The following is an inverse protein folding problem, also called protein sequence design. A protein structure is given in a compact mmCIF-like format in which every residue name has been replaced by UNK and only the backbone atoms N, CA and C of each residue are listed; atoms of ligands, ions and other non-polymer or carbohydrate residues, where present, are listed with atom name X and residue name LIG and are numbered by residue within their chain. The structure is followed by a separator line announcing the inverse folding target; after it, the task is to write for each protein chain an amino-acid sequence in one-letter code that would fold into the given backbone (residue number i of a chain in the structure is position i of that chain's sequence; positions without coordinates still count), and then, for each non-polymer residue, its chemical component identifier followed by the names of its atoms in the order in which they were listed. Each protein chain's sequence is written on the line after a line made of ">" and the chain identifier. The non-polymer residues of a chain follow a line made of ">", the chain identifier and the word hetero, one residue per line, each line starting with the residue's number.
data_IF_921160959053
#
_entry.id   IF_921160959053
#
_cell.length_a   1.000
_cell.length_b   1.000
_cell.length_c   1.000
_cell.angle_alpha   90.00
_cell.angle_beta   90.00
_cell.angle_gamma   90.00
#
_symmetry.space_group_name_H-M   'P 1'
#
loop_
_entity.id
_entity.type
_entity.pdbx_description
1 polymer ?
#
# COMPACT_ATOMS: atom_id res chain seq x y z
N UNK A 1 16.95 -5.72 -11.40
CA UNK A 1 16.00 -4.32 -10.55
C UNK A 1 17.38 -4.17 -9.31
N UNK A 2 17.95 -2.99 -9.06
CA UNK A 2 19.18 -3.07 -7.97
C UNK A 2 18.50 -3.29 -6.70
N UNK A 3 17.40 -2.60 -6.19
CA UNK A 3 16.89 -3.09 -4.84
C UNK A 3 16.35 -3.95 -4.71
N UNK A 4 15.80 -4.82 -5.69
CA UNK A 4 15.46 -6.34 -5.35
C UNK A 4 16.60 -7.29 -4.73
N UNK A 5 17.42 -7.19 -5.39
CA UNK A 5 19.09 -7.97 -5.59
C UNK A 5 19.59 -7.98 -4.34
N UNK A 6 19.16 -7.05 -3.40
CA UNK A 6 19.46 -6.68 -2.13
C UNK A 6 18.57 -7.89 -0.87
N UNK A 7 17.95 -7.56 -2.19
CA UNK A 7 16.66 -8.77 -0.49
C UNK A 7 16.93 -10.32 -0.58
N UNK A 8 17.08 -10.69 0.26
CA UNK A 8 17.77 -11.98 0.93
C UNK A 8 16.79 -13.15 0.56
N UNK A 9 15.28 -12.37 0.88
CA UNK A 9 13.76 -12.98 0.71
C UNK A 9 13.21 -13.05 -0.31
N UNK A 10 13.90 -12.16 -1.15
CA UNK A 10 13.11 -12.79 -2.30
C UNK A 10 12.62 -13.88 -3.07
N UNK A 11 11.69 -14.11 -3.15
CA UNK A 11 11.18 -15.43 -4.01
C UNK A 11 11.60 -17.06 -3.36
N UNK A 12 11.56 -16.71 -1.75
CA UNK A 12 11.49 -17.45 -0.87
C UNK A 12 10.21 -18.70 -0.86
N UNK A 13 10.24 -19.88 -0.86
CA UNK A 13 8.91 -20.57 -0.43
C UNK A 13 8.09 -20.01 0.55
N UNK A 14 9.03 -19.40 1.75
CA UNK A 14 8.20 -18.81 2.71
C UNK A 14 8.76 -17.41 3.48
N UNK A 15 8.19 -16.56 3.03
CA UNK A 15 8.73 -15.18 3.60
C UNK A 15 8.01 -15.27 5.02
N UNK A 16 8.55 -15.29 6.14
CA UNK A 16 8.44 -14.78 7.06
C UNK A 16 7.88 -13.25 7.40
N UNK A 17 7.29 -12.32 7.81
CA UNK A 17 6.99 -11.30 7.83
C UNK A 17 8.01 -10.15 8.93
N UNK A 18 8.28 -11.39 10.12
CA UNK A 18 8.92 -10.81 10.80
C UNK A 18 10.29 -10.51 10.61
N UNK A 19 10.35 -11.50 9.52
CA UNK A 19 12.28 -11.57 8.71
C UNK A 19 12.26 -10.25 8.35
N UNK A 20 11.27 -9.71 7.43
CA UNK A 20 10.85 -9.04 5.98
C UNK A 20 10.99 -7.73 7.08
N UNK A 21 10.70 -7.50 8.14
CA UNK A 21 10.67 -6.70 9.18
C UNK A 21 11.87 -6.22 9.71
N UNK A 22 12.54 -6.94 10.30
CA UNK A 22 14.23 -6.67 10.49
C UNK A 22 15.01 -6.25 9.10
N UNK A 23 14.83 -6.52 8.09
CA UNK A 23 15.62 -5.59 7.45
C UNK A 23 15.58 -4.40 6.88
N UNK A 24 14.36 -3.77 7.87
CA UNK A 24 14.22 -2.37 7.30
C UNK A 24 13.87 -1.48 8.63
N UNK A 25 15.29 -0.63 8.91
CA UNK A 25 15.22 0.50 10.13
C UNK A 25 14.38 1.53 9.51
N UNK A 26 14.37 2.13 8.34
CA UNK A 26 13.69 3.23 8.46
C UNK A 26 12.48 3.21 7.03
N UNK A 27 11.42 3.98 7.45
CA UNK A 27 9.79 3.83 7.30
C UNK A 27 9.81 5.42 6.33
N UNK A 28 8.87 5.02 5.47
CA UNK A 28 8.20 4.11 4.94
C UNK A 28 9.22 3.26 3.86
N UNK A 29 8.28 1.95 3.73
CA UNK A 29 9.10 1.10 2.84
C UNK A 29 8.30 0.01 2.38
N UNK A 30 8.83 -0.43 0.85
CA UNK A 30 8.26 -1.59 0.63
C UNK A 30 9.36 -2.64 -0.02
N UNK A 31 9.11 -3.67 0.40
CA UNK A 31 9.65 -4.65 -0.67
C UNK A 31 8.82 -5.96 -1.62
N UNK A 32 9.60 -6.23 -2.60
CA UNK A 32 9.17 -7.27 -2.97
C UNK A 32 9.54 -8.66 -2.30
N UNK A 33 8.85 -9.32 -3.22
CA UNK A 33 9.02 -10.72 -2.03
C UNK A 33 8.79 -11.95 -3.14
N UNK A 34 8.05 -11.66 -3.79
CA UNK A 34 7.71 -12.67 -5.22
C UNK A 34 7.67 -11.85 -6.43
N UNK A 35 8.57 -12.35 -7.29
CA UNK A 35 9.11 -11.96 -8.67
C UNK A 35 9.15 -12.50 -9.58
N UNK A 36 8.35 -12.96 -10.68
CA UNK A 36 7.79 -13.94 -11.51
C UNK A 36 7.50 -13.31 -12.81
N UNK A 37 6.99 -14.36 -13.98
CA UNK A 37 6.69 -13.64 -14.91
C UNK A 37 5.50 -13.30 -15.44
N UNK A 38 4.55 -13.95 -13.97
CA UNK A 38 3.24 -14.22 -13.83
C UNK A 38 2.96 -12.90 -12.71
N UNK A 39 3.63 -13.04 -11.51
CA UNK A 39 3.21 -12.33 -10.83
C UNK A 39 4.06 -11.37 -9.52
N UNK A 40 3.87 -10.57 -9.01
CA UNK A 40 4.79 -9.72 -8.37
C UNK A 40 4.10 -9.08 -7.01
N UNK A 41 4.30 -9.98 -6.04
CA UNK A 41 3.80 -9.43 -4.80
C UNK A 41 4.31 -8.83 -3.61
N UNK A 42 3.89 -7.67 -3.54
CA UNK A 42 5.17 -6.79 -2.21
C UNK A 42 4.18 -6.59 -1.38
N UNK A 43 5.17 -6.18 0.08
CA UNK A 43 4.88 -5.66 1.26
C UNK A 43 5.26 -4.55 1.32
N UNK A 44 3.93 -3.88 2.15
CA UNK A 44 4.43 -2.04 2.36
C UNK A 44 4.12 -1.80 3.26
N UNK A 45 4.84 -1.32 3.99
CA UNK A 45 5.20 -0.79 5.77
C UNK A 45 4.89 0.96 5.36
N UNK A 46 3.93 1.26 6.16
CA UNK A 46 3.42 3.07 6.56
C UNK A 46 3.19 3.15 7.95
N UNK A 47 3.66 4.36 8.38
CA UNK A 47 3.09 5.16 9.44
C UNK A 47 1.77 5.63 9.15
N UNK A 48 1.71 5.83 10.48
CA UNK A 48 0.14 6.80 10.46
C UNK A 48 0.44 7.99 10.11
N UNK A 49 -0.66 8.24 9.39
CA UNK A 49 -0.45 9.58 8.57
C UNK A 49 0.02 9.34 6.74
N UNK A 50 0.83 8.44 6.86
CA UNK A 50 1.07 8.35 5.64
C UNK A 50 0.04 7.68 4.44
N UNK A 51 0.22 8.73 3.30
CA UNK A 51 -0.58 8.33 2.14
C UNK A 51 -0.21 8.43 0.53
N UNK A 52 -0.91 7.45 0.00
CA UNK A 52 -0.37 7.66 -1.78
C UNK A 52 -1.93 8.08 -2.31
N UNK A 53 -1.92 9.07 -3.30
CA UNK A 53 -2.98 9.08 -4.16
C UNK A 53 -2.88 9.01 -5.46
N UNK A 54 -4.27 8.74 -5.82
CA UNK A 54 -4.38 8.58 -7.18
C UNK A 54 -3.63 7.67 -7.83
N UNK A 55 -3.61 6.09 -7.38
CA UNK A 55 -3.00 4.99 -7.82
C UNK A 55 -3.98 4.55 -8.75
N UNK A 56 -3.44 4.27 -9.78
CA UNK A 56 -4.31 3.48 -10.95
C UNK A 56 -3.23 2.97 -11.67
N UNK A 57 -4.00 1.57 -11.68
CA UNK A 57 -3.32 0.19 -12.68
C UNK A 57 -4.12 0.28 -13.66
N UNK A 58 -3.89 0.68 -15.19
CA UNK A 58 -5.05 0.62 -16.14
C UNK A 58 -4.96 -0.53 -16.86
N UNK A 59 -4.36 -1.33 -16.77
CA UNK A 59 -4.01 -2.52 -17.30
C UNK A 59 -4.88 -3.73 -17.01
N UNK A 60 -4.51 -3.90 -14.87
CA UNK A 60 -4.76 -5.10 -14.36
C UNK A 60 -5.41 -4.57 -12.86
N UNK A 61 -6.35 -5.72 -12.44
CA UNK A 61 -6.78 -5.83 -11.45
C UNK A 61 -5.98 -5.92 -10.50
N UNK A 62 -6.03 -5.02 -9.42
CA UNK A 62 -4.93 -5.01 -7.86
C UNK A 62 -5.88 -5.82 -7.01
N UNK A 63 -5.44 -6.54 -6.19
CA UNK A 63 -5.54 -7.60 -4.77
C UNK A 63 -4.51 -7.03 -3.96
N UNK A 64 -5.25 -6.46 -2.69
CA UNK A 64 -4.53 -6.16 -1.56
C UNK A 64 -5.01 -6.70 -0.60
N UNK A 65 -3.88 -7.37 0.86
CA UNK A 65 -4.45 -7.72 1.67
C UNK A 65 -3.97 -7.06 2.75
N UNK A 66 -4.54 -6.29 4.30
CA UNK A 66 -4.25 -5.61 5.18
C UNK A 66 -3.61 -6.63 5.83
N UNK A 67 -2.38 -6.73 6.93
CA UNK A 67 -1.87 -7.64 7.88
C UNK A 67 -2.05 -6.82 9.52
N UNK A 68 -1.78 -5.38 9.74
CA UNK A 68 -1.27 -4.74 10.63
C UNK A 68 -1.96 -3.54 10.05
N UNK A 69 -3.15 -3.28 11.31
CA UNK A 69 -3.02 -1.40 11.24
C UNK A 69 -4.80 -1.62 10.53
N UNK A 70 -4.65 0.07 10.18
CA UNK A 70 -5.88 0.71 10.03
C UNK A 70 -5.48 1.51 8.96
N UNK A 71 -6.49 0.96 7.73
CA UNK A 71 -5.99 1.65 6.20
C UNK A 71 -7.39 2.20 5.85
N UNK A 72 -7.53 3.64 5.72
CA UNK A 72 -8.70 4.06 4.38
C UNK A 72 -8.37 4.01 3.04
N UNK A 73 -9.00 3.27 2.10
CA UNK A 73 -9.36 3.37 1.37
C UNK A 73 -10.55 3.95 0.63
N UNK A 74 -10.16 4.80 -0.40
CA UNK A 74 -11.30 5.56 -1.57
C UNK A 74 -10.68 5.09 -3.00
N UNK A 75 -11.92 4.45 -3.30
CA UNK A 75 -11.96 3.63 -4.72
C UNK A 75 -13.04 4.51 -5.60
N UNK A 76 -12.63 4.69 -6.72
CA UNK A 76 -13.57 5.46 -7.50
C UNK A 76 -14.75 6.16 -6.91
N UNK A 77 -15.44 6.38 -6.68
CA UNK A 77 -16.60 7.56 -6.52
C UNK A 77 -17.16 6.85 -5.17
N UNK A 78 -16.94 5.75 -4.91
CA UNK A 78 -17.26 4.67 -3.60
C UNK A 78 -17.43 5.16 -2.21
N UNK A 79 -16.55 6.25 -2.22
CA UNK A 79 -16.28 7.28 -0.94
C UNK A 79 -15.20 6.11 0.03
N UNK A 80 -15.23 6.58 1.19
CA UNK A 80 -14.31 6.09 2.15
C UNK A 80 -14.05 4.78 2.75
N UNK A 81 -13.34 3.65 2.59
CA UNK A 81 -13.66 2.58 3.75
C UNK A 81 -12.63 1.99 4.66
N UNK A 82 -12.80 2.08 5.74
CA UNK A 82 -11.91 1.36 6.35
C UNK A 82 -11.73 0.24 6.71
N UNK A 83 -10.50 -0.15 6.26
CA UNK A 83 -10.03 -1.88 6.27
C UNK A 83 -9.14 -2.12 7.15
N UNK A 84 -9.41 -2.74 7.42
CA UNK A 84 -8.76 -3.57 8.64
C UNK A 84 -8.01 -4.95 8.22
N UNK A 85 -6.93 -5.67 9.50
CA UNK A 85 -6.47 -6.66 9.08
C UNK A 85 -7.06 -7.96 8.64
N UNK A 86 -6.85 -8.72 8.19
CA UNK A 86 -7.91 -9.64 7.24
C UNK A 86 -8.40 -9.44 6.30
N UNK A 87 -8.72 -8.22 6.42
CA UNK A 87 -9.76 -7.48 4.90
C UNK A 87 -8.58 -7.42 3.59
N UNK A 88 -9.48 -7.90 2.66
CA UNK A 88 -9.06 -8.04 1.14
C UNK A 88 -9.98 -6.94 0.42
N UNK A 89 -9.08 -6.42 -0.03
CA UNK A 89 -9.57 -5.10 -0.85
C UNK A 89 -9.08 -5.73 -2.54
N UNK A 90 -10.25 -5.18 -3.45
CA UNK A 90 -10.18 -5.51 -5.01
C UNK A 90 -10.53 -3.93 -5.48
N UNK A 91 -9.37 -3.82 -6.11
CA UNK A 91 -9.51 -2.30 -7.18
C UNK A 91 -9.67 -2.94 -9.05
N UNK A 92 -10.73 -2.85 -9.44
CA UNK A 92 -10.80 -3.08 -10.82
C UNK A 92 -9.57 -2.25 -11.42
N UNK A 93 -8.93 -3.14 -12.66
CA UNK A 93 -8.51 -2.56 -13.70
C UNK A 93 -9.27 -0.50 -14.33
N UNK A 94 -8.15 0.36 -14.39
CA UNK A 94 -8.51 1.25 -14.62
C UNK A 94 -9.31 2.25 -13.53
N UNK A 95 -9.15 1.74 -12.30
CA UNK A 95 -9.95 2.74 -11.26
C UNK A 95 -9.41 3.22 -10.20
N UNK A 96 -8.92 4.62 -10.41
CA UNK A 96 -8.39 5.15 -9.27
C UNK A 96 -8.82 5.43 -7.82
N UNK A 97 -7.48 5.12 -7.25
CA UNK A 97 -7.88 5.07 -5.65
C UNK A 97 -6.27 5.53 -4.84
N UNK A 98 -7.29 5.73 -3.68
CA UNK A 98 -5.82 6.55 -3.13
C UNK A 98 -6.24 5.74 -1.57
N UNK A 99 -4.86 5.48 -0.84
CA UNK A 99 -4.36 5.22 0.58
C UNK A 99 -4.46 6.34 1.63
N UNK A 100 -4.38 5.66 2.73
CA UNK A 100 -3.70 6.32 4.39
C UNK A 100 -3.83 5.56 4.94
N UNK A 101 -2.81 5.33 5.53
CA UNK A 101 -2.64 4.72 7.23
C UNK A 101 -3.47 5.58 8.17
N UNK A 102 -4.56 4.87 8.86
CA UNK A 102 -5.22 5.73 9.70
C UNK A 102 -4.85 5.14 11.37
N UNK A 103 -5.54 5.52 11.79
CA UNK A 103 -5.20 4.92 13.54
C UNK A 103 -4.01 5.01 13.74
N UNK A 104 -3.53 4.59 15.03
CA UNK A 104 -2.39 4.91 15.87
C UNK A 104 -1.02 3.86 15.43
N UNK A 105 -0.89 2.98 15.07
CA UNK A 105 -0.26 1.80 14.73
C UNK A 105 -0.13 1.92 13.25
N UNK A 106 1.31 2.09 13.01
CA UNK A 106 1.54 1.39 11.17
C UNK A 106 1.03 0.30 10.65
N UNK A 107 1.24 0.53 9.34
CA UNK A 107 0.57 -0.70 8.50
C UNK A 107 1.30 -1.20 7.73
N UNK A 108 0.57 -2.89 7.28
CA UNK A 108 1.36 -3.73 6.50
C UNK A 108 0.56 -4.21 5.43
N UNK A 109 0.41 -3.84 4.48
CA UNK A 109 -0.34 -4.65 3.51
C UNK A 109 0.49 -4.77 2.44
N UNK A 110 -0.05 -6.15 1.68
CA UNK A 110 0.20 -7.01 0.75
C UNK A 110 -0.34 -6.52 -0.46
N UNK A 111 0.26 -6.69 -1.06
CA UNK A 111 -0.71 -6.52 -2.95
C UNK A 111 0.16 -7.67 -4.04
N UNK A 112 -0.90 -7.95 -4.43
CA UNK A 112 -0.46 -9.06 -5.81
C UNK A 112 -1.25 -8.39 -6.96
N UNK A 113 0.14 -8.58 -7.59
CA UNK A 113 -0.09 -7.68 -8.97
C UNK A 113 0.33 -8.26 -10.51
N UNK A 114 0.21 -8.07 -11.31
CA UNK A 114 0.96 -8.23 -13.01
C UNK A 114 2.20 -7.90 -12.58
N UNK A 115 3.68 -8.78 -13.37
CA UNK A 115 5.16 -8.08 -12.25
C UNK A 115 5.32 -6.81 -13.81
N UNK A 116 4.29 -6.15 -14.73
CA UNK A 116 4.55 -4.92 -15.21
C UNK A 116 3.27 -3.72 -14.76
N UNK A 117 3.04 -4.16 -13.43
CA UNK A 117 2.22 -2.85 -12.49
C UNK A 117 3.06 -1.32 -12.45
N UNK A 118 2.46 -0.32 -12.71
CA UNK A 118 3.05 0.33 -12.56
C UNK A 118 3.60 0.98 -11.27
N UNK A 119 4.54 1.31 -11.21
CA UNK A 119 5.35 2.34 -9.50
C UNK A 119 4.10 3.18 -9.53
N UNK A 120 4.29 2.67 -7.78
CA UNK A 120 3.26 4.10 -7.64
C UNK A 120 3.88 5.58 -7.25
N UNK A 121 3.28 6.31 -7.04
CA UNK A 121 3.71 7.53 -6.71
C UNK A 121 4.18 7.44 -5.22
N UNK A 122 5.01 8.63 -4.77
CA UNK A 122 5.76 8.83 -3.70
C UNK A 122 4.72 9.10 -2.73
N UNK A 123 4.94 8.43 -1.49
CA UNK A 123 3.85 8.55 -0.24
C UNK A 123 3.98 9.97 0.40
N UNK A 124 3.21 10.32 0.37
CA UNK A 124 2.74 11.60 0.98
C UNK A 124 3.07 11.59 2.82
N UNK A 125 3.89 11.77 3.45
CA UNK A 125 4.52 11.61 4.89
C UNK A 125 3.86 13.23 5.59
N UNK A 126 2.78 14.11 5.05
CA UNK A 126 2.70 15.07 6.12
C UNK A 126 2.06 14.64 7.46
N UNK A 127 2.15 15.41 8.49
CA UNK A 127 1.29 15.00 9.85
C UNK A 127 -0.11 14.54 9.53
N UNK A 128 -0.53 13.59 10.73
CA UNK A 128 -1.57 13.41 10.82
C UNK A 128 -2.74 14.15 11.07
N UNK A 129 -3.43 14.57 10.08
CA UNK A 129 -4.75 15.45 10.14
C UNK A 129 -5.84 15.40 11.48
N UNK A 130 -6.04 16.27 12.65
CA UNK A 130 -6.47 16.19 13.76
C UNK A 130 -7.95 15.79 13.00
N UNK A 131 -8.84 16.07 11.83
CA UNK A 131 -10.02 15.79 11.26
C UNK A 131 -9.38 14.37 10.54
N UNK A 132 -9.92 13.27 10.96
CA UNK A 132 -9.81 11.85 10.37
C UNK A 132 -10.29 11.46 9.19
N UNK A 133 -11.26 12.23 8.85
CA UNK A 133 -12.00 12.25 7.09
C UNK A 133 -11.20 13.39 6.30
N UNK A 134 -10.23 13.97 6.75
CA UNK A 134 -9.47 14.60 5.80
C UNK A 134 -7.90 13.91 5.37
N UNK A 135 -8.02 13.69 4.31
CA UNK A 135 -6.92 13.33 3.76
C UNK A 135 -6.14 14.05 2.56
N UNK A 136 -5.10 14.95 3.64
CA UNK A 136 -3.88 15.96 2.87
C UNK A 136 -3.99 15.83 1.35
N UNK A 137 -4.43 16.71 0.62
CA UNK A 137 -4.33 16.90 -0.81
C UNK A 137 -5.51 15.87 -1.77
N UNK A 138 -6.24 15.45 -0.48
CA UNK A 138 -7.51 14.56 -1.14
C UNK A 138 -8.76 15.79 -2.00
N UNK A 139 -8.71 15.73 -3.24
CA UNK A 139 -10.13 16.47 -3.70
C UNK A 139 -11.43 16.50 -2.94
N UNK A 140 -11.82 15.44 -2.62
CA UNK A 140 -12.84 15.03 -2.16
C UNK A 140 -13.09 16.11 -0.78
N UNK A 141 -12.35 16.42 -0.09
CA UNK A 141 -11.76 17.07 0.94
C UNK A 141 -11.46 18.65 0.36
N UNK A 142 -11.66 19.04 -0.77
CA UNK A 142 -11.09 20.82 -0.46
C UNK A 142 -11.39 21.76 0.24
N UNK A 143 -10.51 22.55 0.49
CA UNK A 143 -10.62 23.95 1.60
C UNK A 143 -10.44 22.79 2.88
N UNK A 144 -10.22 22.13 2.92
CA UNK A 144 -9.84 21.35 4.49
C UNK A 144 -8.73 21.21 4.99
#
# INVERSE_FOLDING_TARGET
>A
MAENDNNPLLNQRRTKLSELLALHEETPWSEDVIVNDRNRVRVVYNQPGESVFDLVNPDNDEIWIVLFGQITWRIGDEGAMNVRPGDIVYVPAGTTYSIRTTGRDPSVRVSINAPDAPEPPPVDTAPINPNPERIPGDPRHPGV
#
